data_IF_918079529605
#
_entry.id   IF_918079529605
#
_cell.length_a   1.000
_cell.length_b   1.000
_cell.length_c   1.000
_cell.angle_alpha   90.00
_cell.angle_beta   90.00
_cell.angle_gamma   90.00
#
_symmetry.space_group_name_H-M   'P 1'
#
loop_
_entity.id
_entity.type
_entity.pdbx_description
1 polymer ?
#
# COMPACT_ATOMS: atom_id res chain seq x y z
N UNK A 1 -42.98 -5.10 27.34
CA UNK A 1 -43.24 -4.49 26.43
C UNK A 1 -41.90 -3.21 26.50
N UNK A 2 -40.87 -3.82 24.94
CA UNK A 2 -39.92 -3.27 25.25
C UNK A 2 -39.81 -2.16 24.58
N UNK A 3 -39.27 -0.74 25.26
CA UNK A 3 -39.60 0.07 24.51
C UNK A 3 -38.50 0.91 23.64
N UNK A 4 -38.83 0.57 22.32
CA UNK A 4 -38.26 0.98 21.11
C UNK A 4 -37.54 2.34 21.45
N UNK A 5 -36.14 2.49 20.99
CA UNK A 5 -36.21 4.06 21.50
C UNK A 5 -36.59 4.53 19.68
N UNK A 6 -37.44 6.09 20.35
CA UNK A 6 -37.41 6.51 18.70
C UNK A 6 -36.66 6.79 17.84
N UNK A 7 -36.58 6.47 16.67
CA UNK A 7 -35.64 7.12 15.24
C UNK A 7 -35.62 8.63 15.75
N UNK A 8 -34.18 9.07 15.65
CA UNK A 8 -33.86 10.50 15.81
C UNK A 8 -33.17 10.86 14.35
N UNK A 9 -33.44 11.98 13.39
CA UNK A 9 -32.95 12.27 12.50
C UNK A 9 -31.40 12.28 12.62
N UNK A 10 -30.74 12.03 11.16
CA UNK A 10 -29.04 12.01 11.23
C UNK A 10 -28.68 13.33 11.39
N UNK A 11 -27.51 13.31 12.22
CA UNK A 11 -26.70 14.90 12.37
C UNK A 11 -25.26 14.51 11.75
N UNK A 12 -23.93 15.58 11.48
CA UNK A 12 -22.97 15.33 11.35
C UNK A 12 -22.19 14.83 12.36
N UNK A 13 -22.74 14.45 13.84
CA UNK A 13 -21.80 13.58 14.84
C UNK A 13 -22.31 12.30 14.51
N UNK A 14 -23.09 11.52 13.76
CA UNK A 14 -23.29 10.59 13.05
C UNK A 14 -21.97 10.17 12.60
N UNK A 15 -21.51 10.77 11.80
CA UNK A 15 -20.49 10.56 11.33
C UNK A 15 -19.07 9.73 11.46
N UNK A 16 -19.04 9.76 12.89
CA UNK A 16 -17.84 9.72 13.88
C UNK A 16 -18.28 8.15 14.47
N UNK A 17 -19.82 8.12 14.32
CA UNK A 17 -19.89 6.82 15.09
C UNK A 17 -19.66 5.83 14.13
N UNK A 18 -19.44 6.20 12.62
CA UNK A 18 -19.59 5.12 11.48
C UNK A 18 -18.35 4.36 11.47
N UNK A 19 -18.59 2.83 11.14
CA UNK A 19 -17.10 1.93 10.88
C UNK A 19 -17.06 1.45 9.26
N UNK A 20 -16.02 2.12 8.92
CA UNK A 20 -15.73 1.96 7.32
C UNK A 20 -14.86 1.17 6.97
N UNK A 21 -15.79 0.16 6.41
CA UNK A 21 -14.71 -0.89 5.37
C UNK A 21 -13.77 -0.60 5.07
N UNK A 22 -12.88 -0.81 4.15
CA UNK A 22 -11.66 -0.04 3.44
C UNK A 22 -10.73 -1.09 2.69
N UNK A 23 -9.77 -2.26 2.99
CA UNK A 23 -9.39 -3.25 2.30
C UNK A 23 -9.62 -4.41 2.60
N UNK A 24 -10.01 -5.89 1.77
CA UNK A 24 -10.44 -6.69 1.84
C UNK A 24 -9.15 -8.04 0.65
N UNK A 25 -8.73 -8.74 1.83
CA UNK A 25 -8.10 -9.96 0.82
C UNK A 25 -8.74 -11.29 1.30
N UNK A 26 -8.84 -11.75 0.17
CA UNK A 26 -9.08 -13.56 0.50
C UNK A 26 -7.91 -14.32 1.24
N UNK A 27 -7.93 -15.26 1.98
CA UNK A 27 -6.49 -16.48 2.06
C UNK A 27 -6.54 -17.09 0.54
N UNK A 28 -5.56 -17.44 0.02
CA UNK A 28 -5.44 -18.53 -0.78
C UNK A 28 -5.64 -19.95 -0.51
N UNK A 29 -5.57 -20.15 0.92
CA UNK A 29 -6.67 -21.38 1.10
C UNK A 29 -8.17 -21.53 1.07
N UNK A 30 -8.62 -20.11 0.58
CA UNK A 30 -10.12 -20.02 1.04
C UNK A 30 -10.93 -19.88 2.25
N UNK A 31 -10.16 -19.70 3.07
CA UNK A 31 -10.61 -20.32 5.08
C UNK A 31 -11.06 -18.64 5.81
N UNK A 32 -10.40 -17.84 4.73
CA UNK A 32 -10.19 -16.34 5.97
C UNK A 32 -10.17 -15.02 4.64
N UNK A 33 -10.82 -14.77 5.51
CA UNK A 33 -11.15 -12.65 4.75
C UNK A 33 -10.10 -12.24 5.98
N UNK A 34 -8.91 -11.19 5.58
CA UNK A 34 -8.84 -10.06 6.05
C UNK A 34 -8.88 -9.10 5.46
N UNK A 35 -9.40 -8.41 6.56
CA UNK A 35 -9.98 -6.78 6.04
C UNK A 35 -9.93 -5.32 6.85
N UNK A 36 -9.67 -4.77 6.49
CA UNK A 36 -9.34 -3.06 7.33
C UNK A 36 -10.44 -2.52 7.98
N UNK A 37 -10.92 -1.84 9.16
CA UNK A 37 -11.82 -1.07 9.16
C UNK A 37 -11.52 0.16 9.82
N UNK A 38 -12.02 0.88 9.25
CA UNK A 38 -11.78 2.41 9.30
C UNK A 38 -12.69 3.36 10.67
N UNK A 39 -12.11 4.09 11.17
CA UNK A 39 -12.95 4.81 11.92
C UNK A 39 -12.41 6.36 12.64
N UNK A 40 -13.06 7.24 13.16
CA UNK A 40 -12.76 8.31 12.92
C UNK A 40 -13.19 9.30 14.38
N UNK A 41 -12.01 9.62 14.85
CA UNK A 41 -11.65 10.63 16.39
C UNK A 41 -12.39 12.07 16.15
N UNK A 42 -13.22 12.26 16.03
CA UNK A 42 -13.75 14.23 15.92
C UNK A 42 -13.11 14.80 16.89
N UNK A 43 -12.22 14.70 17.79
CA UNK A 43 -11.51 15.44 18.78
C UNK A 43 -10.02 15.22 19.07
N UNK A 44 -9.81 14.74 18.05
CA UNK A 44 -8.01 14.38 17.64
C UNK A 44 -7.66 14.99 16.12
N UNK A 45 -9.24 15.14 15.31
CA UNK A 45 -9.27 15.18 13.81
C UNK A 45 -8.30 14.29 13.34
N UNK A 46 -8.65 12.66 13.50
CA UNK A 46 -7.57 11.85 13.23
C UNK A 46 -8.50 10.23 12.96
N UNK A 47 -8.20 9.63 11.93
CA UNK A 47 -8.71 8.73 11.39
C UNK A 47 -7.59 7.16 12.08
N UNK A 48 -8.10 6.17 12.12
CA UNK A 48 -7.52 5.09 12.58
C UNK A 48 -7.90 3.83 11.92
N UNK A 49 -7.12 3.14 11.38
CA UNK A 49 -7.55 1.86 10.59
C UNK A 49 -7.05 0.81 11.34
N UNK A 50 -7.68 -0.77 11.47
CA UNK A 50 -7.27 -1.53 12.15
C UNK A 50 -7.60 -2.90 11.13
N UNK A 51 -7.05 -4.12 11.47
CA UNK A 51 -6.98 -4.82 10.83
C UNK A 51 -8.23 -6.26 11.45
N UNK A 52 -8.68 -6.77 10.55
CA UNK A 52 -10.05 -7.99 10.71
C UNK A 52 -9.04 -9.06 10.82
N UNK A 53 -9.75 -10.47 11.22
CA UNK A 53 -9.60 -11.65 10.14
C UNK A 53 -11.29 -12.28 10.11
N UNK A 54 -12.07 -12.23 9.16
CA UNK A 54 -13.54 -13.31 9.08
C UNK A 54 -12.63 -14.93 8.92
N UNK A 55 -13.30 -15.61 9.80
CA UNK A 55 -13.55 -17.29 9.44
C UNK A 55 -14.92 -17.59 8.43
N UNK A 56 -14.70 -17.65 7.37
CA UNK A 56 -15.76 -17.82 6.44
C UNK A 56 -16.50 -18.94 6.57
N UNK A 57 -16.45 -20.08 7.21
CA UNK A 57 -16.92 -21.41 7.65
C UNK A 57 -18.11 -20.94 8.72
N UNK A 58 -17.48 -19.86 9.43
CA UNK A 58 -18.21 -19.96 11.04
C UNK A 58 -19.17 -18.73 11.11
N UNK A 59 -18.26 -17.25 10.35
CA UNK A 59 -18.56 -16.03 10.11
C UNK A 59 -17.90 -15.81 12.01
N UNK A 60 -17.05 -16.37 12.18
CA UNK A 60 -16.29 -15.88 13.55
C UNK A 60 -15.39 -14.55 13.27
N UNK A 61 -15.53 -13.36 13.83
CA UNK A 61 -14.60 -12.30 13.52
C UNK A 61 -13.59 -11.99 14.57
N UNK A 62 -12.43 -11.04 13.93
CA UNK A 62 -11.45 -11.39 15.42
C UNK A 62 -10.95 -9.97 14.72
N UNK A 63 -11.07 -9.31 15.60
CA UNK A 63 -9.58 -8.06 15.72
C UNK A 63 -8.17 -8.46 15.58
N UNK A 64 -7.02 -8.37 14.73
CA UNK A 64 -5.77 -8.69 14.98
C UNK A 64 -4.95 -7.31 15.23
N UNK A 65 -5.10 -6.26 14.89
CA UNK A 65 -4.70 -5.25 15.16
C UNK A 65 -5.42 -3.78 15.96
N UNK A 66 -4.68 -3.20 16.85
CA UNK A 66 -5.22 -2.29 17.54
C UNK A 66 -4.67 -0.69 18.11
N UNK A 67 -4.91 -0.19 18.60
CA UNK A 67 -4.47 1.11 19.00
C UNK A 67 -4.87 2.99 17.80
N UNK A 68 -4.24 3.40 17.76
CA UNK A 68 -4.26 4.95 17.10
C UNK A 68 -3.77 4.89 16.00
N UNK A 69 -3.07 4.03 14.82
CA UNK A 69 -2.17 4.40 13.67
C UNK A 69 -3.32 3.66 13.06
N UNK A 70 -3.15 3.58 11.63
CA UNK A 70 -3.93 3.04 10.43
C UNK A 70 -2.79 2.19 10.05
N UNK A 71 -3.60 0.81 10.18
CA UNK A 71 -2.94 -0.97 9.73
C UNK A 71 -4.09 -1.12 8.70
N UNK A 72 -3.21 -0.95 7.43
CA UNK A 72 -4.48 -1.19 6.20
C UNK A 72 -3.47 -2.07 5.24
N UNK A 73 -4.50 -2.63 3.98
CA UNK A 73 -4.01 -3.17 3.09
C UNK A 73 -3.33 -4.50 3.52
N UNK A 74 -3.98 -5.22 3.86
CA UNK A 74 -3.53 -6.52 4.07
C UNK A 74 -3.35 -7.38 3.01
N UNK A 75 -2.38 -8.27 2.83
CA UNK A 75 -2.32 -8.97 1.69
C UNK A 75 -1.88 -10.28 2.44
N UNK A 76 -2.07 -11.55 2.19
CA UNK A 76 -2.09 -13.31 2.42
C UNK A 76 -0.71 -13.89 2.06
N UNK A 77 0.35 -14.16 2.67
CA UNK A 77 1.12 -15.08 1.83
C UNK A 77 0.61 -16.08 1.26
N UNK A 78 1.29 -16.54 0.38
CA UNK A 78 0.84 -17.60 -0.42
C UNK A 78 0.39 -18.73 0.12
N UNK A 79 0.99 -18.86 1.84
CA UNK A 79 1.40 -20.48 2.01
C UNK A 79 -0.48 -20.48 3.18
N UNK A 80 -0.92 -18.74 3.04
CA UNK A 80 -1.97 -18.51 4.10
C UNK A 80 -1.73 -18.30 5.35
N UNK A 81 -0.35 -18.32 5.85
CA UNK A 81 0.10 -17.86 7.05
C UNK A 81 0.45 -16.75 7.89
N UNK A 82 1.04 -15.81 6.81
CA UNK A 82 1.02 -14.30 7.11
C UNK A 82 0.19 -13.45 6.45
N UNK A 83 -0.09 -12.27 6.81
CA UNK A 83 -0.14 -10.98 6.30
C UNK A 83 0.76 -9.85 6.69
N UNK A 84 0.76 -9.64 5.31
CA UNK A 84 1.77 -8.23 5.11
C UNK A 84 0.62 -7.20 4.98
N UNK A 85 0.93 -6.10 5.71
CA UNK A 85 0.02 -4.95 6.00
C UNK A 85 1.50 -3.39 6.04
N UNK A 86 0.36 -2.52 5.76
CA UNK A 86 1.06 -0.98 5.88
C UNK A 86 0.88 -0.40 7.16
N UNK A 87 1.66 -0.30 8.39
CA UNK A 87 1.37 0.79 9.74
C UNK A 87 1.88 2.19 8.67
N UNK A 88 1.07 3.11 9.95
CA UNK A 88 1.76 4.48 10.26
C UNK A 88 2.22 4.25 11.47
N UNK A 89 2.89 3.26 12.59
CA UNK A 89 2.82 3.74 13.73
C UNK A 89 3.94 3.97 14.02
N UNK A 90 4.69 4.28 13.07
CA UNK A 90 6.13 4.94 13.01
C UNK A 90 6.02 6.05 12.35
N UNK A 91 6.98 6.86 12.46
CA UNK A 91 7.34 8.09 10.99
C UNK A 91 6.80 8.35 10.08
N UNK A 92 7.04 7.18 9.56
CA UNK A 92 6.77 6.81 8.28
C UNK A 92 6.37 5.55 7.96
N UNK A 93 5.28 5.69 6.70
CA UNK A 93 4.48 4.13 6.76
C UNK A 93 5.32 2.92 6.51
N UNK A 94 5.73 1.65 6.88
CA UNK A 94 6.76 1.07 6.44
C UNK A 94 5.39 -0.69 6.28
N UNK A 95 5.72 -1.64 6.00
CA UNK A 95 5.93 -2.74 6.08
C UNK A 95 5.32 -3.38 7.34
N UNK A 96 4.61 -4.38 7.54
CA UNK A 96 4.95 -5.45 8.60
C UNK A 96 4.18 -6.52 8.42
N UNK A 97 4.80 -7.41 9.00
CA UNK A 97 4.26 -9.10 8.66
C UNK A 97 3.42 -9.46 10.10
N UNK A 98 2.25 -9.92 10.04
CA UNK A 98 1.55 -10.45 11.07
C UNK A 98 1.11 -12.01 11.00
N UNK A 99 1.73 -13.11 11.90
CA UNK A 99 1.05 -14.17 11.58
C UNK A 99 -0.71 -13.99 12.03
N UNK A 100 -1.05 -15.07 11.27
CA UNK A 100 -2.51 -15.78 11.01
C UNK A 100 -3.26 -15.83 12.37
N UNK A 101 -2.82 -16.51 12.92
CA UNK A 101 -2.91 -17.18 14.38
C UNK A 101 -2.54 -15.78 15.54
N UNK A 102 -2.40 -14.80 15.20
CA UNK A 102 -2.29 -13.93 16.44
C UNK A 102 -0.65 -13.79 16.61
N UNK A 103 -0.27 -12.60 17.57
CA UNK A 103 0.72 -12.79 17.98
C UNK A 103 1.20 -10.79 17.47
N UNK A 104 2.82 -10.73 17.80
CA UNK A 104 3.03 -9.32 17.47
C UNK A 104 3.66 -9.45 16.03
N UNK A 105 2.97 -8.20 15.43
CA UNK A 105 3.38 -7.81 14.06
C UNK A 105 4.56 -7.39 14.04
N UNK A 106 5.72 -7.99 12.96
CA UNK A 106 7.25 -7.18 12.71
C UNK A 106 7.41 -6.42 11.85
N UNK A 107 8.27 -5.25 12.64
CA UNK A 107 8.29 -4.18 10.72
C UNK A 107 9.26 -5.13 10.00
N UNK A 108 8.99 -5.51 8.87
CA UNK A 108 9.71 -5.56 6.99
C UNK A 108 10.44 -4.48 7.07
N UNK A 109 10.45 -3.30 6.60
CA UNK A 109 11.09 -2.06 5.78
C UNK A 109 11.59 -0.94 6.53
N UNK A 110 12.12 -0.13 6.38
CA UNK A 110 12.82 0.57 7.19
C UNK A 110 13.41 1.93 6.44
N UNK A 111 12.28 2.18 5.35
CA UNK A 111 12.66 3.24 4.01
C UNK A 111 12.82 4.59 4.81
N UNK A 112 13.78 5.43 4.67
CA UNK A 112 13.68 7.15 5.23
C UNK A 112 12.26 7.63 4.29
N UNK A 113 11.97 7.29 2.95
CA UNK A 113 10.30 8.06 2.97
C UNK A 113 9.46 7.20 2.90
N UNK A 114 9.56 6.01 4.05
CA UNK A 114 8.55 5.22 3.98
C UNK A 114 7.90 4.30 2.20
N UNK A 115 6.96 3.87 2.66
CA UNK A 115 6.53 3.01 1.61
C UNK A 115 5.39 4.01 1.20
N UNK A 116 4.38 3.34 -0.57
CA UNK A 116 3.31 4.24 -0.96
C UNK A 116 2.25 3.13 -0.70
N UNK A 117 2.62 1.63 -0.83
CA UNK A 117 1.76 0.51 -0.70
C UNK A 117 1.75 -0.42 -2.27
N UNK A 118 1.06 -1.05 -2.71
CA UNK A 118 1.42 -1.68 -3.88
C UNK A 118 1.84 -3.43 -3.38
N UNK A 119 1.93 -3.89 -2.65
CA UNK A 119 2.17 -5.50 -1.88
C UNK A 119 1.72 -6.03 -2.80
N UNK A 120 2.61 -6.77 -3.03
CA UNK A 120 2.23 -8.06 -4.00
C UNK A 120 3.21 -9.42 -3.64
N UNK A 121 3.24 -10.31 -2.83
CA UNK A 121 4.05 -11.86 -2.61
C UNK A 121 4.06 -12.18 -3.78
N UNK A 122 5.66 -12.69 -4.14
CA UNK A 122 5.99 -13.59 -4.83
C UNK A 122 5.24 -15.10 -4.54
N UNK A 123 5.21 -15.53 -6.16
CA UNK A 123 4.49 -17.17 -5.80
C UNK A 123 5.05 -17.96 -5.02
N UNK A 124 6.37 -18.07 -4.92
CA UNK A 124 7.13 -18.75 -3.54
C UNK A 124 7.27 -18.31 -1.90
N UNK A 125 6.40 -17.17 -2.06
CA UNK A 125 6.42 -16.56 -0.75
C UNK A 125 7.31 -15.57 0.22
N UNK A 126 8.74 -16.28 -0.89
CA UNK A 126 10.24 -15.75 -0.50
C UNK A 126 10.00 -13.86 -0.58
N UNK A 127 9.90 -13.33 -1.08
CA UNK A 127 9.80 -11.83 -1.44
C UNK A 127 8.38 -11.09 -1.65
N UNK A 128 8.51 -9.98 -1.31
CA UNK A 128 7.67 -8.86 -1.32
C UNK A 128 7.81 -7.69 -2.39
N UNK A 129 7.00 -7.71 -3.22
CA UNK A 129 6.98 -6.33 -4.31
C UNK A 129 5.74 -5.33 -3.63
N UNK A 130 6.59 -4.04 -3.92
CA UNK A 130 5.70 -3.17 -3.54
C UNK A 130 6.64 -1.39 -3.93
N UNK A 131 5.65 -0.39 -3.89
CA UNK A 131 6.08 1.04 -4.96
C UNK A 131 6.45 2.02 -3.33
N UNK A 132 6.97 2.40 -3.51
CA UNK A 132 7.82 3.58 -2.73
C UNK A 132 8.68 4.57 -3.42
N UNK A 133 8.68 6.00 -3.15
CA UNK A 133 9.09 6.78 -3.58
C UNK A 133 10.92 6.83 -3.72
N UNK A 134 11.39 7.55 -4.56
CA UNK A 134 13.06 7.52 -4.83
C UNK A 134 13.27 7.52 -2.81
N UNK A 135 14.62 7.12 -2.77
CA UNK A 135 14.69 6.90 -1.65
C UNK A 135 16.06 7.56 -1.21
N UNK A 136 16.38 9.29 -2.02
CA UNK A 136 17.76 9.94 -2.34
C UNK A 136 18.45 10.37 -1.09
N UNK A 137 20.06 10.05 -1.13
CA UNK A 137 20.41 10.23 0.11
C UNK A 137 20.55 11.86 0.78
N UNK A 138 19.95 12.70 0.23
CA UNK A 138 19.86 14.08 0.47
C UNK A 138 18.46 14.38 0.17
N UNK A 139 18.16 15.00 0.88
CA UNK A 139 16.66 15.40 0.99
C UNK A 139 16.38 16.65 -0.46
N UNK A 140 15.29 17.37 -0.43
CA UNK A 140 15.21 18.23 -1.44
C UNK A 140 15.42 19.45 -0.71
N UNK A 141 16.30 20.73 -0.69
CA UNK A 141 16.62 21.47 0.09
C UNK A 141 15.36 22.37 -0.21
N UNK A 142 14.19 23.34 0.51
CA UNK A 142 12.95 23.57 -0.14
C UNK A 142 13.96 25.49 -0.06
N UNK A 143 15.03 26.11 0.16
CA UNK A 143 15.40 26.99 -0.28
C UNK A 143 16.16 27.00 -1.79
N UNK A 144 16.44 25.70 -2.34
CA UNK A 144 16.61 26.11 -3.16
C UNK A 144 15.59 26.26 -4.71
N UNK A 145 15.47 27.28 -5.95
CA UNK A 145 14.75 26.97 -6.74
C UNK A 145 14.09 25.77 -7.48
N UNK A 146 13.03 25.15 -7.34
CA UNK A 146 12.63 24.08 -8.17
C UNK A 146 12.85 24.04 -9.45
N UNK A 147 13.32 23.12 -9.94
CA UNK A 147 13.96 22.89 -11.42
C UNK A 147 12.93 22.03 -12.12
N UNK A 148 12.42 22.04 -13.35
CA UNK A 148 11.64 21.62 -13.93
C UNK A 148 12.00 20.58 -14.99
N UNK A 149 12.39 19.43 -15.06
CA UNK A 149 12.45 18.51 -16.25
C UNK A 149 11.58 17.90 -16.49
N UNK A 150 10.51 18.11 -16.37
CA UNK A 150 9.39 17.45 -16.83
C UNK A 150 8.69 18.13 -17.52
N UNK A 151 7.85 17.34 -18.57
CA UNK A 151 6.85 18.11 -19.75
C UNK A 151 5.45 18.01 -18.89
N UNK A 152 5.06 17.22 -18.12
CA UNK A 152 4.06 17.70 -17.19
C UNK A 152 4.77 17.56 -15.66
N UNK A 153 4.39 18.87 -15.01
CA UNK A 153 5.02 19.12 -13.77
C UNK A 153 4.93 19.10 -12.85
N UNK A 154 3.37 19.34 -12.62
CA UNK A 154 2.18 20.25 -11.49
C UNK A 154 0.67 19.61 -12.28
N UNK A 155 -0.04 18.72 -10.76
CA UNK A 155 -1.28 18.09 -10.94
C UNK A 155 -1.77 19.05 -9.94
N UNK A 156 -3.01 19.97 -10.31
CA UNK A 156 -4.33 20.03 -8.61
C UNK A 156 -4.05 18.79 -7.83
N UNK A 157 -4.50 19.07 -6.54
CA UNK A 157 -3.95 18.34 -5.30
C UNK A 157 -2.50 17.60 -5.36
N UNK A 158 -2.33 16.80 -6.31
CA UNK A 158 -1.05 16.21 -6.51
C UNK A 158 0.39 17.14 -5.96
N UNK A 159 0.29 18.37 -6.55
CA UNK A 159 1.36 19.37 -6.39
C UNK A 159 2.40 18.87 -7.82
N UNK A 160 3.56 18.96 -7.28
CA UNK A 160 5.49 18.54 -7.96
C UNK A 160 4.62 17.37 -8.55
N UNK A 161 4.91 17.03 -9.94
CA UNK A 161 5.31 15.27 -10.19
C UNK A 161 6.20 14.63 -9.66
N UNK A 162 7.37 15.33 -9.30
CA UNK A 162 8.52 14.62 -8.85
C UNK A 162 7.97 13.84 -7.78
N UNK A 163 7.39 14.56 -6.50
CA UNK A 163 6.99 14.32 -5.58
C UNK A 163 6.16 13.01 -5.32
N UNK A 164 5.34 12.82 -6.97
CA UNK A 164 4.65 11.73 -7.04
C UNK A 164 5.13 10.60 -7.87
N UNK A 165 6.70 10.73 -8.20
CA UNK A 165 7.41 9.22 -8.44
C UNK A 165 7.68 8.30 -7.37
N UNK A 166 7.06 6.97 -8.25
CA UNK A 166 6.83 5.80 -7.31
C UNK A 166 7.85 4.88 -7.86
N UNK A 167 8.99 4.65 -7.66
CA UNK A 167 9.42 3.10 -8.04
C UNK A 167 9.24 1.45 -7.60
N UNK A 168 9.60 0.94 -8.17
CA UNK A 168 9.10 -0.41 -7.66
C UNK A 168 10.37 -1.10 -6.90
N UNK A 169 9.76 -2.25 -5.51
CA UNK A 169 11.27 -2.25 -5.15
C UNK A 169 10.67 -3.83 -4.51
N UNK A 170 11.80 -4.71 -4.30
CA UNK A 170 11.46 -5.98 -3.46
C UNK A 170 12.50 -5.95 -2.27
N UNK A 171 11.85 -6.67 -1.23
CA UNK A 171 12.62 -6.97 -0.38
C UNK A 171 12.24 -8.36 0.24
N UNK A 172 13.47 -9.12 0.52
CA UNK A 172 13.10 -10.36 1.30
C UNK A 172 12.34 -10.40 2.58
N UNK A 173 11.37 -11.35 2.78
CA UNK A 173 10.97 -11.39 3.30
C UNK A 173 11.86 -11.53 5.00
N UNK A 174 12.49 -12.85 4.58
CA UNK A 174 13.28 -12.91 6.08
C UNK A 174 14.13 -11.69 6.53
N UNK A 175 14.19 -10.50 5.88
CA UNK A 175 14.50 -9.32 6.40
C UNK A 175 15.60 -8.18 5.10
N UNK A 176 16.16 -7.36 5.93
CA UNK A 176 17.47 -6.98 4.85
C UNK A 176 16.98 -5.83 4.41
N UNK A 177 17.76 -5.38 3.32
CA UNK A 177 17.92 -4.07 2.64
C UNK A 177 16.76 -4.24 1.50
N UNK A 178 15.83 -3.14 1.24
CA UNK A 178 14.87 -3.41 0.21
C UNK A 178 15.78 -2.67 -1.50
N UNK A 179 15.36 -3.59 -1.91
CA UNK A 179 15.99 -3.68 -3.98
C UNK A 179 15.31 -2.57 -4.74
N UNK A 180 15.69 -1.50 -5.46
CA UNK A 180 14.96 -0.66 -5.96
C UNK A 180 15.05 -1.77 -7.64
N UNK A 181 13.77 -2.05 -7.72
CA UNK A 181 14.02 -2.13 -9.75
C UNK A 181 14.23 -0.92 -10.79
N UNK A 182 12.93 -0.31 -10.27
CA UNK A 182 12.84 0.77 -11.44
C UNK A 182 13.31 2.15 -11.03
N UNK A 183 13.74 2.84 -11.95
CA UNK A 183 14.28 4.45 -11.90
C UNK A 183 14.10 4.97 -13.06
N UNK A 184 12.81 4.81 -13.48
CA UNK A 184 12.55 5.55 -14.73
C UNK A 184 11.18 7.20 -14.53
N UNK A 185 11.66 7.50 -13.49
CA UNK A 185 10.99 8.11 -13.04
C UNK A 185 9.29 8.62 -13.71
N UNK A 186 8.82 7.72 -13.62
CA UNK A 186 7.36 7.32 -13.49
C UNK A 186 6.46 7.18 -12.28
N UNK A 187 5.34 7.29 -12.55
CA UNK A 187 4.41 7.13 -11.21
C UNK A 187 4.26 5.34 -11.43
N UNK A 188 4.86 4.30 -10.79
CA UNK A 188 5.12 3.01 -11.26
C UNK A 188 3.85 2.02 -10.21
N UNK A 189 2.96 1.26 -10.16
CA UNK A 189 1.91 0.87 -9.35
C UNK A 189 1.75 -0.74 -9.76
N UNK A 190 0.38 -0.52 -8.83
CA UNK A 190 -0.37 -2.29 -9.69
C UNK A 190 0.82 -3.27 -9.74
N UNK A 191 2.16 -3.31 -9.11
CA UNK A 191 2.59 -4.43 -9.81
C UNK A 191 1.99 -5.64 -9.06
N UNK A 192 2.37 -6.97 -10.06
CA UNK A 192 2.09 -8.19 -9.93
C UNK A 192 2.84 -9.07 -10.79
N UNK A 193 3.56 -10.35 -9.38
CA UNK A 193 4.42 -11.29 -10.08
C UNK A 193 3.73 -12.08 -10.85
N UNK A 194 4.84 -12.60 -11.78
CA UNK A 194 4.73 -13.94 -13.00
C UNK A 194 4.70 -14.53 -11.93
N UNK A 195 3.99 -15.81 -12.47
CA UNK A 195 3.68 -17.15 -11.43
C UNK A 195 5.10 -17.60 -11.70
N UNK A 196 6.32 -17.48 -12.52
CA UNK A 196 7.45 -18.44 -11.94
C UNK A 196 8.26 -17.28 -11.36
N UNK A 197 7.68 -16.55 -10.51
CA UNK A 197 9.00 -15.73 -9.72
C UNK A 197 9.83 -14.57 -10.59
N UNK A 198 9.55 -14.64 -11.80
CA UNK A 198 11.12 -14.37 -12.83
C UNK A 198 11.08 -12.39 -13.17
N UNK A 199 9.88 -12.30 -12.81
CA UNK A 199 9.68 -10.94 -13.18
C UNK A 199 7.93 -10.10 -12.74
N UNK A 200 8.03 -9.20 -12.76
CA UNK A 200 6.71 -8.20 -12.10
C UNK A 200 6.13 -7.47 -13.26
N UNK A 201 4.75 -7.63 -13.56
CA UNK A 201 4.28 -6.77 -14.36
C UNK A 201 3.30 -5.26 -13.59
N UNK A 202 3.67 -4.22 -14.25
CA UNK A 202 3.11 -3.24 -13.67
C UNK A 202 2.82 -1.94 -14.38
N UNK A 203 1.81 -0.86 -14.04
CA UNK A 203 1.45 0.48 -14.67
C UNK A 203 2.19 1.17 -14.35
N UNK A 204 3.29 2.09 -15.55
CA UNK A 204 3.38 2.97 -15.12
C UNK A 204 2.77 4.34 -15.83
N UNK A 205 2.76 5.48 -15.57
CA UNK A 205 1.99 6.43 -15.58
C UNK A 205 2.90 7.89 -15.39
N UNK A 206 2.75 9.29 -15.51
CA UNK A 206 3.07 10.39 -14.72
C UNK A 206 4.74 10.28 -15.94
N UNK A 207 4.79 9.62 -17.01
CA UNK A 207 5.88 9.87 -17.97
C UNK A 207 6.88 10.86 -17.97
N UNK A 208 7.92 11.76 -17.45
CA UNK A 208 8.86 12.51 -17.52
C UNK A 208 8.93 13.32 -18.74
N UNK A 209 9.18 12.42 -19.95
CA UNK A 209 9.15 13.35 -21.45
C UNK A 209 7.65 13.41 -22.06
N UNK A 210 6.81 13.19 -21.28
CA UNK A 210 5.30 12.55 -21.58
C UNK A 210 4.74 13.98 -21.63
N UNK A 211 3.75 15.14 -22.85
CA UNK A 211 2.42 15.73 -22.57
C UNK A 211 1.19 15.08 -21.72
N UNK A 212 1.16 14.12 -21.99
CA UNK A 212 -0.19 13.13 -21.50
C UNK A 212 0.30 12.11 -20.20
N UNK A 213 0.27 13.16 -19.13
CA UNK A 213 0.66 12.51 -18.08
C UNK A 213 0.11 11.58 -17.49
N UNK A 214 -0.99 11.70 -17.55
CA UNK A 214 -1.77 10.16 -17.27
C UNK A 214 -1.81 9.16 -18.38
N UNK A 215 -1.16 8.46 -19.57
CA UNK A 215 -1.41 8.17 -20.04
C UNK A 215 -0.46 6.76 -19.27
N UNK A 216 -0.91 5.29 -19.94
CA UNK A 216 -0.87 4.32 -19.15
C UNK A 216 0.26 3.39 -19.87
N UNK A 217 1.61 2.60 -19.57
CA UNK A 217 1.76 1.85 -20.66
C UNK A 217 1.76 1.00 -19.20
N UNK A 218 1.80 -0.34 -19.69
CA UNK A 218 1.70 -1.51 -18.89
C UNK A 218 3.25 -2.31 -19.88
N UNK A 219 4.11 -2.28 -18.40
CA UNK A 219 5.59 -2.90 -18.77
C UNK A 219 6.00 -4.20 -17.49
N UNK A 220 6.72 -5.31 -18.00
CA UNK A 220 7.58 -5.72 -16.94
C UNK A 220 8.96 -5.49 -16.56
N UNK A 221 9.11 -5.86 -15.55
CA UNK A 221 10.46 -5.66 -14.70
C UNK A 221 11.32 -6.64 -14.35
N UNK A 222 12.34 -7.45 -14.81
CA UNK A 222 12.94 -8.61 -13.95
C UNK A 222 13.50 -8.04 -12.82
N UNK A 223 13.85 -9.14 -12.01
CA UNK A 223 14.63 -8.61 -10.91
C UNK A 223 16.08 -8.10 -10.85
N UNK A 224 16.59 -8.27 -12.16
CA UNK A 224 17.87 -7.40 -12.08
C UNK A 224 17.60 -6.14 -12.90
N UNK A 225 16.16 -5.46 -12.79
CA UNK A 225 15.93 -3.97 -13.25
C UNK A 225 15.65 -3.79 -15.22
N UNK A 226 15.91 -4.80 -15.40
CA UNK A 226 15.56 -5.38 -16.97
C UNK A 226 14.21 -5.20 -17.16
N UNK A 227 13.60 -3.48 -18.12
CA UNK A 227 12.41 -2.64 -18.06
C UNK A 227 11.86 -3.47 -19.80
N UNK A 228 10.67 -4.00 -19.94
CA UNK A 228 10.31 -3.86 -21.40
C UNK A 228 8.81 -3.84 -21.33
N UNK A 229 8.71 -2.92 -22.16
CA UNK A 229 7.27 -2.19 -22.65
C UNK A 229 6.20 -3.06 -23.41
N UNK A 230 5.11 -3.50 -22.72
CA UNK A 230 4.08 -4.32 -23.35
C UNK A 230 3.02 -3.94 -24.08
N UNK A 231 2.71 -2.97 -23.74
CA UNK A 231 1.63 -1.92 -23.91
C UNK A 231 1.83 -0.16 -23.79
N UNK A 232 2.20 0.27 -24.85
CA UNK A 232 2.29 1.77 -24.56
C UNK A 232 1.25 2.63 -25.27
N UNK A 233 0.60 3.26 -24.58
CA UNK A 233 -0.57 4.53 -25.06
C UNK A 233 0.09 5.66 -25.22
N UNK A 234 1.39 6.17 -25.23
CA UNK A 234 2.16 7.02 -25.21
C UNK A 234 1.38 8.08 -26.40
#
# INVERSE_FOLDING_TARGET
MTDQPTPRPVCPDDLFQLHFLQSVALSPNGEHIAYSVATYDADADADHEQLWRLTLATGEQRQLTFGLHRNGTPQWSPDSKTIAFVSTRGDKPQIYLLPVDGGEARQLTHLKQGISGGLAWSPDGAQLAFSAPPQPDQPHDPNLPYRLTRAVYRFDVIGYLDSAVQDLYVIDVAGGDARRLTADGCHNTAAQWAPDGSRLLYVATMQPDSYRGMAAALRTVTLDGLVDTIIDQA
#
